data_IF_114061797575
#
_entry.id   IF_114061797575
#
_cell.length_a   1.000
_cell.length_b   1.000
_cell.length_c   1.000
_cell.angle_alpha   90.00
_cell.angle_beta   90.00
_cell.angle_gamma   90.00
#
_symmetry.space_group_name_H-M   'P 1'
#
loop_
_entity.id
_entity.type
_entity.pdbx_description
1 polymer ?
#
# COMPACT_ATOMS: atom_id res chain seq x y z
N UNK A 1 -11.91 17.64 16.73
CA UNK A 1 -11.02 17.06 15.00
C UNK A 1 -9.78 16.39 15.72
N UNK A 2 -9.60 14.47 15.66
CA UNK A 2 -8.25 14.00 16.01
C UNK A 2 -7.25 14.06 14.96
N UNK A 3 -6.36 14.68 14.71
CA UNK A 3 -5.23 14.15 14.18
C UNK A 3 -4.64 12.99 13.79
N UNK A 4 -4.93 12.74 12.65
CA UNK A 4 -4.14 12.01 11.69
C UNK A 4 -3.11 11.00 11.97
N UNK A 5 -3.85 9.75 12.95
CA UNK A 5 -2.58 8.82 12.95
C UNK A 5 -2.40 8.34 11.80
N UNK A 6 -3.27 8.18 10.95
CA UNK A 6 -2.84 7.60 9.26
C UNK A 6 -1.99 8.36 8.52
N UNK A 7 -1.71 9.54 8.85
CA UNK A 7 -0.52 10.16 8.08
C UNK A 7 0.79 10.13 7.89
N UNK A 8 1.49 9.19 9.38
CA UNK A 8 2.73 8.76 9.62
C UNK A 8 2.96 7.35 9.09
N UNK A 9 1.93 6.60 8.83
CA UNK A 9 1.78 5.32 8.13
C UNK A 9 1.96 5.34 6.53
N UNK A 10 1.11 6.50 6.21
CA UNK A 10 1.32 6.80 4.48
C UNK A 10 2.40 7.75 4.19
N UNK A 11 3.07 8.08 4.64
CA UNK A 11 4.30 9.06 4.14
C UNK A 11 5.34 8.06 4.39
N UNK A 12 5.60 7.40 5.64
CA UNK A 12 6.77 6.02 5.45
C UNK A 12 6.44 5.55 4.18
N UNK A 13 5.46 4.61 4.14
CA UNK A 13 4.75 3.69 2.98
C UNK A 13 5.50 4.24 1.37
N UNK A 14 5.24 6.06 1.19
CA UNK A 14 5.42 6.23 0.36
C UNK A 14 7.20 6.30 0.24
N UNK A 15 7.68 7.01 1.15
CA UNK A 15 8.93 7.16 1.21
C UNK A 15 9.73 5.55 0.61
N UNK A 16 9.30 4.78 1.54
CA UNK A 16 9.76 3.43 1.09
C UNK A 16 9.31 2.36 -0.39
N UNK A 17 8.49 3.20 -0.86
CA UNK A 17 7.70 2.17 -2.31
C UNK A 17 7.55 3.20 -3.39
N UNK A 18 7.53 4.23 -3.45
CA UNK A 18 6.82 5.07 -4.49
C UNK A 18 8.04 5.10 -6.05
N UNK A 19 9.05 4.24 -5.45
CA UNK A 19 10.05 4.11 -6.85
C UNK A 19 10.16 2.63 -7.26
N UNK A 20 9.43 1.76 -6.24
CA UNK A 20 9.64 0.35 -6.44
C UNK A 20 9.28 -0.20 -7.63
N UNK A 21 9.23 -0.89 -8.39
CA UNK A 21 8.61 -1.86 -9.73
C UNK A 21 7.85 -2.46 -9.04
N UNK A 22 7.88 -3.49 -7.59
CA UNK A 22 7.54 -4.93 -7.48
C UNK A 22 6.97 -4.59 -5.32
N UNK A 23 5.86 -4.41 -5.21
CA UNK A 23 6.00 -4.10 -3.78
C UNK A 23 5.06 -5.69 -3.59
N UNK A 24 5.81 -6.30 -2.42
CA UNK A 24 5.25 -7.48 -1.58
C UNK A 24 5.00 -7.13 0.05
N UNK A 25 3.45 -7.06 0.39
CA UNK A 25 3.71 -7.00 1.56
C UNK A 25 2.86 -7.93 2.08
N UNK A 26 3.31 -9.02 2.81
CA UNK A 26 2.24 -10.22 3.84
C UNK A 26 2.42 -9.30 5.18
N UNK A 27 0.82 -9.60 5.46
CA UNK A 27 0.79 -9.10 7.37
C UNK A 27 0.76 -10.67 8.35
N UNK A 28 0.87 -9.91 9.01
CA UNK A 28 1.23 -10.92 10.31
C UNK A 28 0.46 -10.91 11.51
N UNK A 29 0.90 -11.57 12.50
CA UNK A 29 0.30 -11.01 14.11
C UNK A 29 0.67 -9.63 14.27
N UNK A 30 1.66 -8.93 13.76
CA UNK A 30 2.49 -7.71 14.16
C UNK A 30 2.19 -6.43 12.74
N UNK A 31 1.66 -6.81 12.12
CA UNK A 31 1.42 -5.81 10.92
C UNK A 31 0.96 -4.90 11.15
N UNK A 32 1.41 -3.64 11.20
CA UNK A 32 0.91 -2.54 11.59
C UNK A 32 0.00 -1.48 10.31
N UNK A 33 -0.15 -2.54 9.19
CA UNK A 33 -0.61 -1.91 7.83
C UNK A 33 -2.45 -2.28 7.83
N UNK A 34 -3.25 -1.55 9.01
CA UNK A 34 -4.57 -1.34 9.41
C UNK A 34 -4.99 -0.31 8.66
N UNK A 35 -5.99 0.10 8.58
CA UNK A 35 -6.71 1.57 8.02
C UNK A 35 -6.74 1.54 6.31
N UNK A 36 -6.65 2.64 5.82
CA UNK A 36 -6.51 3.36 4.85
C UNK A 36 -4.99 3.36 3.98
N UNK A 37 -4.72 2.66 2.91
CA UNK A 37 -3.31 2.44 2.30
C UNK A 37 -4.09 3.45 0.67
N UNK A 38 -3.54 4.48 0.40
CA UNK A 38 -3.23 5.10 -0.64
C UNK A 38 -2.11 4.67 -1.75
N UNK A 39 -2.18 4.76 -2.62
CA UNK A 39 -0.73 4.48 -3.70
C UNK A 39 -1.10 5.38 -4.90
N UNK A 40 -0.69 6.69 -4.86
CA UNK A 40 -1.02 7.51 -5.80
C UNK A 40 0.54 7.81 -7.28
N UNK A 41 0.48 7.53 -8.38
CA UNK A 41 1.31 8.22 -8.87
C UNK A 41 2.73 7.56 -8.45
N UNK A 42 2.58 6.46 -8.23
CA UNK A 42 3.77 5.61 -8.27
C UNK A 42 4.16 4.85 -9.89
N UNK A 43 4.64 5.88 -10.66
CA UNK A 43 5.26 5.75 -12.10
C UNK A 43 5.72 4.42 -12.50
N UNK A 44 6.59 3.99 -11.48
CA UNK A 44 7.61 2.68 -11.87
C UNK A 44 7.01 1.47 -11.34
N UNK A 45 5.96 1.51 -10.49
CA UNK A 45 4.98 0.36 -9.88
C UNK A 45 4.36 -0.55 -11.10
N UNK A 46 4.97 -1.42 -11.39
CA UNK A 46 4.44 -3.04 -12.14
C UNK A 46 3.23 -4.09 -11.31
N UNK A 47 4.03 -4.41 -10.34
CA UNK A 47 3.22 -5.59 -9.55
C UNK A 47 3.19 -5.64 -8.51
N UNK A 48 1.91 -5.04 -7.32
CA UNK A 48 2.00 -4.70 -6.21
C UNK A 48 1.30 -6.20 -5.37
N UNK A 49 1.64 -7.04 -4.15
CA UNK A 49 0.72 -7.71 -3.70
C UNK A 49 0.71 -7.29 -2.42
N UNK A 50 -0.53 -7.37 -1.53
CA UNK A 50 -0.89 -7.13 -0.35
C UNK A 50 -1.43 -7.65 0.18
N UNK A 51 -0.71 -8.81 1.13
CA UNK A 51 -1.69 -10.40 1.52
C UNK A 51 -1.94 -10.16 2.89
N UNK A 52 -2.76 -10.65 3.44
CA UNK A 52 -3.70 -10.90 4.86
C UNK A 52 -2.99 -8.75 5.36
N UNK A 53 -3.44 -7.95 4.71
CA UNK A 53 -3.86 -6.69 5.25
C UNK A 53 -4.68 -6.18 5.79
N UNK A 54 -5.24 -5.86 7.16
CA UNK A 54 -6.43 -4.93 7.33
C UNK A 54 -6.65 -3.55 6.81
N UNK A 55 -7.21 -3.87 5.86
CA UNK A 55 -7.04 -2.41 5.13
C UNK A 55 -8.93 -2.12 4.61
N UNK A 56 -9.00 -1.01 5.62
CA UNK A 56 -11.08 -0.65 5.74
C UNK A 56 -10.72 -0.07 3.82
N UNK A 57 -9.55 0.46 3.88
CA UNK A 57 -9.96 1.01 2.46
C UNK A 57 -8.69 1.11 1.40
N UNK A 58 -8.41 0.65 0.32
CA UNK A 58 -7.27 0.85 -0.55
C UNK A 58 -7.51 1.76 -2.06
N UNK A 59 -6.55 2.72 -1.93
CA UNK A 59 -7.35 3.62 -3.29
C UNK A 59 -5.23 3.44 -4.24
N UNK A 60 -5.78 3.51 -5.71
CA UNK A 60 -4.65 3.08 -5.93
C UNK A 60 -4.68 3.75 -7.46
N UNK A 61 -4.40 4.90 -7.42
CA UNK A 61 -4.68 6.04 -8.46
C UNK A 61 -3.19 6.31 -9.46
N UNK A 62 -3.21 6.29 -10.73
CA UNK A 62 -2.04 7.33 -11.67
C UNK A 62 -0.48 6.50 -11.77
N UNK A 63 -1.42 5.23 -11.12
CA UNK A 63 0.04 4.14 -11.65
C UNK A 63 0.19 3.24 -13.18
N UNK A 64 0.55 4.37 -13.89
CA UNK A 64 1.07 4.23 -15.61
C UNK A 64 1.41 2.52 -15.84
N UNK A 65 2.59 2.04 -14.63
CA UNK A 65 3.09 0.83 -15.41
C UNK A 65 2.59 -0.61 -14.88
N UNK A 66 1.26 -0.20 -13.82
CA UNK A 66 0.88 -1.00 -13.14
C UNK A 66 -0.12 -2.73 -13.68
N UNK A 67 0.39 -3.23 -13.94
CA UNK A 67 0.23 -4.75 -14.31
C UNK A 67 -0.25 -5.61 -13.98
N UNK A 68 0.18 -5.83 -12.43
CA UNK A 68 -0.42 -6.53 -11.56
C UNK A 68 -0.58 -6.39 -10.36
N UNK A 69 -1.92 -6.76 -9.71
CA UNK A 69 -2.42 -6.70 -8.07
C UNK A 69 -2.62 -7.83 -8.02
N UNK A 70 -2.33 -8.36 -6.20
CA UNK A 70 -2.42 -9.78 -5.78
C UNK A 70 -3.13 -8.86 -4.45
N UNK A 71 -4.26 -9.30 -4.00
CA UNK A 71 -4.86 -9.03 -2.67
C UNK A 71 -5.55 -10.00 -2.00
N UNK A 72 -4.58 -11.13 -1.90
CA UNK A 72 -5.15 -12.54 -1.33
C UNK A 72 -5.17 -12.36 0.03
N UNK A 73 -5.77 -12.94 0.61
CA UNK A 73 -5.98 -13.40 1.74
C UNK A 73 -4.95 -15.01 2.59
N UNK A 74 -4.76 -15.71 1.61
CA UNK A 74 -4.43 -16.85 1.85
C UNK A 74 -2.94 -16.77 1.91
#
# INVERSE_FOLDING_TARGET
MSKKKGQKGQQWFDENYSKEKVIVITGGWRSNFTGSLKIESFKNLESISLKKLELTSLEISNCTQLNKVDLSEH
#
